data_IF_814369196841
#
_entry.id   IF_814369196841
#
_cell.length_a   1.000
_cell.length_b   1.000
_cell.length_c   1.000
_cell.angle_alpha   90.00
_cell.angle_beta   90.00
_cell.angle_gamma   90.00
#
_symmetry.space_group_name_H-M   'P 1'
#
loop_
_entity.id
_entity.type
_entity.pdbx_description
1 polymer ?
#
# COMPACT_ATOMS: atom_id res chain seq x y z
N UNK A 1 -9.29 4.48 13.66
CA UNK A 1 -9.42 3.71 12.42
C UNK A 1 -9.23 3.65 11.41
N UNK A 2 -9.31 2.72 10.77
CA UNK A 2 -9.27 2.08 9.00
C UNK A 2 -10.37 2.58 8.48
N UNK A 3 -10.10 3.38 7.30
CA UNK A 3 -11.43 3.25 6.02
C UNK A 3 -10.83 3.22 5.00
N UNK A 4 -11.58 2.95 3.93
CA UNK A 4 -11.35 2.96 2.44
C UNK A 4 -11.55 4.30 2.04
N UNK A 5 -10.74 4.73 1.01
CA UNK A 5 -10.68 6.37 0.67
C UNK A 5 -11.62 6.10 -0.73
N UNK A 6 -12.90 6.54 -0.90
CA UNK A 6 -13.26 6.25 -2.10
C UNK A 6 -13.88 7.81 -2.57
N UNK A 7 -14.21 8.55 -1.85
CA UNK A 7 -14.38 10.09 -2.73
C UNK A 7 -13.32 10.33 -3.17
N UNK A 8 -13.71 11.41 -4.27
CA UNK A 8 -12.57 12.51 -5.19
C UNK A 8 -12.04 12.86 -3.85
N UNK A 9 -12.92 13.49 -2.83
CA UNK A 9 -12.60 14.35 -1.99
C UNK A 9 -11.55 13.40 -1.10
N UNK A 10 -11.93 12.46 -0.13
CA UNK A 10 -11.08 11.28 0.30
C UNK A 10 -9.77 11.21 -0.11
N UNK A 11 -9.91 11.02 -1.72
CA UNK A 11 -8.61 10.63 -2.16
C UNK A 11 -7.49 11.56 -2.07
N UNK A 12 -8.00 12.98 -2.41
CA UNK A 12 -7.36 13.86 -2.10
C UNK A 12 -6.87 14.51 -0.40
N UNK A 13 -7.37 13.78 0.39
CA UNK A 13 -7.08 13.84 1.69
C UNK A 13 -6.08 13.10 2.22
N UNK A 14 -6.09 11.54 1.30
CA UNK A 14 -5.02 10.56 1.55
C UNK A 14 -4.04 11.12 0.83
N UNK A 15 -3.69 11.79 -0.64
CA UNK A 15 -2.76 12.04 -0.98
C UNK A 15 -1.49 12.88 -0.52
N UNK A 16 -2.16 13.58 0.84
CA UNK A 16 -1.04 14.74 1.70
C UNK A 16 -0.17 13.33 2.33
N UNK A 17 -0.66 12.15 2.42
CA UNK A 17 0.46 11.34 3.10
C UNK A 17 0.83 10.39 1.90
N UNK A 18 0.21 10.00 0.55
CA UNK A 18 0.99 9.49 -0.20
C UNK A 18 1.94 10.09 -1.02
N UNK A 19 1.77 11.71 -1.39
CA UNK A 19 3.09 11.96 -1.89
C UNK A 19 4.51 12.01 -1.11
N UNK A 20 4.30 11.31 0.51
CA UNK A 20 5.49 11.06 0.83
C UNK A 20 6.30 10.55 0.28
N UNK A 21 5.46 9.00 -0.43
CA UNK A 21 6.02 8.15 -0.66
C UNK A 21 6.60 8.43 -2.29
N UNK A 22 4.96 9.43 -2.44
CA UNK A 22 5.71 9.34 -4.65
C UNK A 22 5.57 10.78 -4.43
N UNK A 23 6.91 11.58 -4.19
CA UNK A 23 7.18 12.97 -4.26
C UNK A 23 6.61 13.22 -6.17
N UNK A 24 7.12 12.63 -6.91
CA UNK A 24 7.33 12.96 -7.99
C UNK A 24 5.80 13.45 -8.45
N UNK A 25 4.77 12.28 -8.11
CA UNK A 25 3.30 12.18 -8.40
C UNK A 25 2.55 13.85 -8.17
N UNK A 26 2.14 14.40 -9.26
CA UNK A 26 0.68 15.48 -8.73
C UNK A 26 -0.45 14.86 -8.35
N UNK A 27 -1.04 16.06 -8.05
CA UNK A 27 -2.61 15.37 -7.71
C UNK A 27 -3.15 15.00 -8.52
N UNK A 28 -3.25 15.47 -9.90
CA UNK A 28 -4.26 15.42 -11.03
C UNK A 28 -3.84 13.98 -11.43
N UNK A 29 -2.97 13.79 -11.50
CA UNK A 29 -1.82 12.27 -12.25
C UNK A 29 -2.51 11.36 -11.51
N UNK A 30 -2.23 12.01 -10.14
CA UNK A 30 -2.53 10.78 -8.71
C UNK A 30 -4.02 10.45 -9.01
N UNK A 31 -4.59 11.04 -8.72
CA UNK A 31 -6.42 11.00 -9.10
C UNK A 31 -6.55 9.95 -10.60
N UNK A 32 -6.19 10.55 -11.58
CA UNK A 32 -6.66 9.83 -12.67
C UNK A 32 -5.98 8.44 -12.83
N UNK A 33 -4.50 8.14 -12.02
CA UNK A 33 -4.53 6.68 -11.74
C UNK A 33 -4.79 6.22 -10.91
N UNK A 34 -5.53 6.32 -9.82
CA UNK A 34 -5.80 5.74 -8.88
C UNK A 34 -7.59 5.47 -9.40
N UNK A 35 -8.07 5.93 -9.92
CA UNK A 35 -9.28 5.84 -10.76
C UNK A 35 -9.10 4.83 -11.72
N UNK A 36 -8.20 4.96 -12.73
CA UNK A 36 -7.95 4.15 -13.66
C UNK A 36 -7.67 2.45 -12.96
N UNK A 37 -7.04 2.22 -11.90
CA UNK A 37 -6.38 1.27 -11.14
C UNK A 37 -7.62 0.44 -10.56
N UNK A 38 -8.77 1.24 -10.04
CA UNK A 38 -9.72 0.87 -9.85
C UNK A 38 -10.64 0.09 -10.66
N UNK A 39 -10.16 0.59 -11.78
CA UNK A 39 -11.38 -0.12 -12.51
C UNK A 39 -10.85 -0.88 -13.75
N UNK A 40 -9.67 -1.08 -13.88
CA UNK A 40 -8.53 -1.98 -14.82
C UNK A 40 -8.28 -2.97 -13.36
N UNK A 41 -7.96 -2.54 -12.37
CA UNK A 41 -7.13 -3.60 -11.57
C UNK A 41 -8.08 -4.20 -9.99
N UNK A 42 -8.89 -3.57 -10.04
CA UNK A 42 -9.47 -3.81 -8.43
C UNK A 42 -8.63 -3.00 -7.43
N UNK A 43 -8.02 -1.86 -7.42
CA UNK A 43 -7.19 -1.54 -6.43
C UNK A 43 -8.43 -0.45 -5.25
N UNK A 44 -7.66 -1.06 -4.38
CA UNK A 44 -7.85 -0.30 -2.89
C UNK A 44 -7.30 0.42 -2.21
N UNK A 45 -7.33 1.91 -1.95
CA UNK A 45 -6.98 2.46 -0.83
C UNK A 45 -7.37 2.69 0.29
N UNK A 46 -6.74 2.50 1.65
CA UNK A 46 -7.19 2.55 2.82
C UNK A 46 -6.16 3.66 3.62
N UNK A 47 -6.78 4.44 4.63
CA UNK A 47 -5.89 5.51 5.09
C UNK A 47 -6.36 5.14 6.86
N UNK A 48 -5.81 5.35 8.04
CA UNK A 48 -5.77 4.87 9.03
C UNK A 48 -5.17 6.65 9.66
N UNK A 49 -7.04 6.47 10.27
CA UNK A 49 -6.81 7.93 11.10
C UNK A 49 -6.69 8.17 12.52
N UNK A 50 -5.90 8.95 13.15
CA UNK A 50 -5.32 9.02 14.76
C UNK A 50 -6.21 10.48 14.71
N UNK A 51 -7.11 10.66 15.69
CA UNK A 51 -7.81 12.23 15.91
C UNK A 51 -7.44 13.05 15.01
N UNK A 52 -8.62 12.64 13.94
CA UNK A 52 -9.62 13.06 12.89
C UNK A 52 -8.27 13.04 11.73
N UNK A 53 -6.95 12.73 11.89
CA UNK A 53 -5.92 12.93 10.65
C UNK A 53 -5.31 11.64 10.05
N UNK A 54 -5.36 11.86 8.94
CA UNK A 54 -4.70 10.49 8.12
C UNK A 54 -3.31 10.37 8.33
N UNK A 55 -2.88 9.49 9.04
CA UNK A 55 -1.17 9.26 9.50
C UNK A 55 -0.76 8.12 8.85
N UNK A 56 -1.66 7.62 8.12
CA UNK A 56 -0.56 6.16 7.22
C UNK A 56 -1.62 6.06 6.18
N UNK A 57 -1.27 5.37 4.66
CA UNK A 57 -2.34 4.75 3.77
C UNK A 57 -1.82 3.63 3.09
N UNK A 58 -2.46 2.77 2.57
CA UNK A 58 -1.92 1.48 2.34
C UNK A 58 -3.03 1.17 0.68
N UNK A 59 -2.17 1.01 -0.28
CA UNK A 59 -2.85 0.89 -1.24
C UNK A 59 -2.52 -0.57 -2.40
N UNK A 60 -3.69 -1.51 -2.49
CA UNK A 60 -3.38 -3.04 -2.74
C UNK A 60 -4.44 -3.34 -3.80
N UNK A 61 -3.93 -4.59 -4.78
CA UNK A 61 -5.54 -5.23 -5.47
C UNK A 61 -4.93 -6.71 -5.57
N UNK A 62 -6.03 -7.26 -5.40
CA UNK A 62 -6.01 -8.89 -5.78
C UNK A 62 -5.61 -9.27 -6.68
N UNK A 63 -4.73 -9.87 -7.23
CA UNK A 63 -4.06 -10.65 -8.08
C UNK A 63 -4.05 -12.41 -8.47
N UNK A 64 -3.97 -12.77 -9.59
CA UNK A 64 -4.13 -14.13 -9.56
C UNK A 64 -2.52 -13.94 -11.03
N UNK A 65 -2.02 -14.87 -9.97
CA UNK A 65 -0.35 -15.12 -10.66
C UNK A 65 -0.52 -16.31 -10.93
N UNK A 66 0.97 -17.29 -11.94
CA UNK A 66 0.61 -18.94 -11.83
C UNK A 66 1.61 -19.16 -10.25
N UNK A 67 2.67 -18.39 -10.49
CA UNK A 67 3.38 -18.45 -9.65
C UNK A 67 3.10 -18.85 -7.72
N UNK A 68 2.47 -17.49 -7.90
CA UNK A 68 1.77 -17.17 -6.03
C UNK A 68 0.10 -17.86 -6.12
N UNK A 69 -0.82 -17.94 -7.30
CA UNK A 69 -1.86 -18.24 -7.19
C UNK A 69 -2.56 -16.92 -6.80
N UNK A 70 -4.19 -16.76 -6.10
CA UNK A 70 -4.73 -16.14 -5.61
C UNK A 70 -3.93 -15.15 -4.48
N UNK A 71 -3.75 -14.15 -4.82
CA UNK A 71 -2.52 -13.21 -4.15
C UNK A 71 -3.06 -12.03 -4.04
N UNK A 72 -2.75 -11.37 -3.12
CA UNK A 72 -2.76 -9.54 -3.05
C UNK A 72 -1.21 -8.93 -3.16
N UNK A 73 -1.87 -8.26 -4.01
CA UNK A 73 -0.31 -6.97 -4.58
C UNK A 73 -0.61 -6.01 -3.41
N UNK A 74 0.57 -5.37 -2.71
CA UNK A 74 0.24 -4.27 -1.92
C UNK A 74 1.28 -3.40 -3.01
N UNK A 75 0.92 -2.14 -2.83
CA UNK A 75 1.56 -1.03 -4.40
C UNK A 75 2.14 -0.28 -3.26
N UNK A 76 1.05 0.22 -2.55
CA UNK A 76 1.55 1.43 -1.53
C UNK A 76 1.15 1.74 -0.13
N UNK A 77 2.81 1.63 0.72
CA UNK A 77 2.39 1.54 1.99
C UNK A 77 3.40 2.90 2.65
N UNK A 78 3.01 3.70 3.12
CA UNK A 78 3.41 5.17 3.77
C UNK A 78 3.05 5.59 4.99
N UNK A 79 3.96 6.05 6.27
CA UNK A 79 3.26 6.49 7.17
C UNK A 79 3.86 8.05 7.10
N UNK A 80 3.30 8.92 7.47
CA UNK A 80 3.59 10.22 7.94
C UNK A 80 4.88 10.36 8.67
N UNK A 81 5.35 11.26 7.73
CA UNK A 81 7.05 11.26 8.37
C UNK A 81 7.03 11.28 10.16
N UNK A 82 6.19 12.89 10.57
CA UNK A 82 6.14 12.67 11.64
C UNK A 82 5.71 11.42 12.82
N UNK A 83 4.99 10.30 12.19
CA UNK A 83 3.98 9.32 12.69
C UNK A 83 4.78 7.87 12.39
N UNK A 84 6.34 7.57 12.67
CA UNK A 84 6.57 6.69 11.90
C UNK A 84 7.14 6.08 13.35
N UNK A 85 7.04 5.36 13.32
CA UNK A 85 7.93 4.16 14.55
C UNK A 85 6.82 4.06 15.62
N UNK A 86 5.66 4.33 15.13
CA UNK A 86 4.29 4.35 16.19
C UNK A 86 3.09 2.95 15.79
N UNK A 87 3.84 1.92 14.77
CA UNK A 87 3.24 0.53 14.50
C UNK A 87 1.95 0.80 13.62
N UNK A 88 1.76 2.16 12.91
CA UNK A 88 0.80 2.39 12.02
C UNK A 88 0.74 1.75 10.74
N UNK A 89 1.84 1.62 10.20
CA UNK A 89 2.63 0.96 8.67
C UNK A 89 2.24 -0.65 9.45
N UNK A 90 2.52 -1.12 10.55
CA UNK A 90 1.93 -2.61 10.99
C UNK A 90 0.53 -3.10 10.94
N UNK A 91 -0.43 -1.76 11.47
CA UNK A 91 -1.33 -1.84 11.74
C UNK A 91 -2.52 -2.12 10.11
N UNK A 92 -1.89 -0.95 9.22
CA UNK A 92 -2.31 -1.54 7.81
C UNK A 92 -2.16 -2.55 7.29
N UNK A 93 -0.82 -3.26 7.23
CA UNK A 93 -0.60 -4.60 6.72
C UNK A 93 -1.22 -5.46 7.25
N UNK A 94 -1.35 -5.62 8.76
CA UNK A 94 -1.78 -6.74 9.33
C UNK A 94 -3.73 -6.38 8.92
N UNK A 95 -3.73 -5.28 8.99
CA UNK A 95 -5.59 -5.21 8.18
C UNK A 95 -5.36 -5.42 6.68
N UNK A 96 -4.88 -5.54 5.63
CA UNK A 96 -5.06 -6.00 4.52
C UNK A 96 -4.46 -7.19 4.82
N UNK A 97 -3.83 -8.00 5.30
CA UNK A 97 -3.36 -9.67 5.16
C UNK A 97 -4.90 -10.59 6.00
N UNK A 98 -5.37 -9.69 6.78
CA UNK A 98 -6.71 -10.00 7.49
C UNK A 98 -7.74 -10.05 6.41
N UNK A 99 -7.94 -9.08 5.06
CA UNK A 99 -8.60 -8.51 4.60
C UNK A 99 -8.86 -9.78 3.33
N UNK A 100 -7.28 -10.04 3.14
CA UNK A 100 -7.22 -11.28 2.22
C UNK A 100 -7.67 -12.52 2.80
N UNK A 101 -6.82 -13.20 4.03
CA UNK A 101 -7.88 -14.07 4.71
C UNK A 101 -9.16 -14.57 4.52
N UNK A 102 -9.71 -13.43 4.74
CA UNK A 102 -11.18 -13.28 4.90
C UNK A 102 -11.85 -13.84 3.42
N UNK A 103 -11.31 -13.35 2.46
CA UNK A 103 -11.54 -13.29 0.74
C UNK A 103 -10.78 -14.89 0.67
N UNK A 104 -10.35 -15.94 0.94
CA UNK A 104 -9.66 -16.94 0.32
C UNK A 104 -8.31 -16.75 -0.67
N UNK A 105 -7.91 -15.30 -0.21
CA UNK A 105 -6.07 -14.99 -1.40
C UNK A 105 -5.52 -15.89 -0.06
N UNK A 106 -4.16 -16.54 -0.28
CA UNK A 106 -3.15 -17.32 0.00
C UNK A 106 -1.86 -16.80 0.25
N UNK A 107 -1.42 -15.62 -0.63
CA UNK A 107 -0.41 -14.79 -0.76
C UNK A 107 -0.44 -13.01 -0.94
N UNK A 108 0.17 -12.87 -0.07
CA UNK A 108 0.47 -11.29 -0.01
C UNK A 108 1.54 -10.98 -0.39
N UNK A 109 2.55 -10.17 -1.21
CA UNK A 109 3.61 -9.41 -1.52
C UNK A 109 3.28 -7.92 -1.90
N UNK A 110 4.34 -7.70 -1.91
CA UNK A 110 4.81 -6.55 -2.40
C UNK A 110 6.64 -6.66 -2.86
N UNK A 111 6.63 -5.37 -3.70
CA UNK A 111 7.84 -4.59 -3.79
C UNK A 111 8.45 -3.45 -3.39
N UNK A 112 10.21 -3.44 -2.89
CA UNK A 112 10.35 -2.26 -2.12
C UNK A 112 11.91 -2.14 -2.86
N UNK A 113 12.31 -0.52 -3.15
CA UNK A 113 13.08 0.00 -3.56
C UNK A 113 14.05 -0.79 -3.08
N UNK A 114 16.05 -0.76 -3.64
CA UNK A 114 16.44 -1.67 -3.02
C UNK A 114 16.97 -0.91 -2.32
N UNK A 115 17.08 0.65 -2.16
CA UNK A 115 17.60 1.46 -0.95
C UNK A 115 16.56 1.34 -0.03
N UNK A 116 15.64 0.93 0.18
CA UNK A 116 15.28 1.68 1.70
C UNK A 116 15.40 0.10 2.39
N UNK A 117 16.21 0.29 3.31
CA UNK A 117 16.83 -0.55 4.19
C UNK A 117 15.67 -0.83 5.48
N UNK A 118 15.06 0.49 5.56
CA UNK A 118 14.64 0.89 6.90
C UNK A 118 12.98 -0.36 6.59
N UNK A 119 12.62 -0.09 5.66
CA UNK A 119 11.67 -0.57 5.01
C UNK A 119 11.82 -2.31 4.94
N UNK A 120 12.46 -2.51 4.44
CA UNK A 120 13.02 -4.17 4.31
C UNK A 120 13.29 -5.05 5.87
N UNK A 121 13.77 -3.79 6.60
CA UNK A 121 13.85 -4.44 8.04
C UNK A 121 12.10 -4.48 8.77
N UNK A 122 11.55 -3.94 8.66
CA UNK A 122 10.48 -3.77 8.74
C UNK A 122 9.48 -4.77 8.11
N UNK A 123 9.77 -5.05 7.08
CA UNK A 123 9.15 -6.16 6.31
C UNK A 123 9.67 -7.82 6.80
N UNK A 124 10.91 -7.89 6.97
CA UNK A 124 11.81 -9.19 7.06
C UNK A 124 11.48 -9.54 8.45
N UNK A 125 12.01 -8.31 9.47
CA UNK A 125 11.74 -8.63 11.01
C UNK A 125 10.33 -8.55 11.77
N UNK A 126 10.01 -7.59 11.23
CA UNK A 126 8.85 -7.30 12.11
C UNK A 126 7.32 -8.03 11.69
N UNK A 127 7.06 -8.27 10.39
CA UNK A 127 6.37 -9.05 9.43
C UNK A 127 6.36 -9.50 9.09
N UNK A 128 7.44 -10.57 9.14
CA UNK A 128 7.55 -12.19 8.76
C UNK A 128 7.94 -12.37 7.05
N UNK A 129 7.76 -11.16 6.34
CA UNK A 129 7.84 -11.55 5.17
C UNK A 129 9.40 -11.81 4.64
N UNK A 130 9.45 -13.14 3.49
CA UNK A 130 10.77 -13.31 2.82
C UNK A 130 11.07 -12.76 1.71
N UNK A 131 12.22 -12.59 1.35
CA UNK A 131 12.40 -11.61 0.19
C UNK A 131 13.05 -13.02 -0.91
N UNK A 132 11.87 -12.94 -2.43
CA UNK A 132 11.50 -14.12 -2.95
C UNK A 132 12.45 -13.78 -4.09
N UNK A 133 12.37 -12.67 -5.05
CA UNK A 133 12.33 -12.26 -5.77
C UNK A 133 13.04 -10.53 -6.68
N UNK A 134 13.06 -10.50 -7.33
CA UNK A 134 13.81 -9.36 -8.04
C UNK A 134 13.26 -8.78 -9.12
N UNK A 135 12.40 -7.61 -9.07
CA UNK A 135 11.78 -6.31 -10.25
C UNK A 135 13.02 -5.97 -11.05
N UNK A 136 12.72 -6.36 -12.59
CA UNK A 136 13.33 -6.10 -13.65
C UNK A 136 11.81 -4.88 -14.11
N UNK A 137 12.89 -3.46 -14.54
CA UNK A 137 11.67 -2.44 -15.16
C UNK A 137 13.24 -1.87 -16.22
N UNK A 138 12.33 -1.84 -17.15
CA UNK A 138 12.94 -0.90 -18.40
C UNK A 138 11.51 0.03 -18.84
N UNK A 139 12.06 1.26 -18.74
CA UNK A 139 11.64 2.72 -19.35
C UNK A 139 11.11 2.47 -21.21
N UNK A 140 9.75 2.59 -21.66
CA UNK A 140 9.70 2.19 -22.94
C UNK A 140 9.37 4.00 -23.44
#
# INVERSE_FOLDING_TARGET
MIKEMKSTEELKEAFVVMRELRPNLDEETYLEYVNEAREKGSYHLYALYEEGEIVAVIGFSPMITLYYGRSIWVYDLVTRKEDRSKGYGKALLSFVEQWAVDDNYTTIALSSGMQRYDAHRFYEEKMSYNKVSYVFKKEL
#
